data_IF_081003669740
#
_entry.id   IF_081003669740
#
_cell.length_a   1.000
_cell.length_b   1.000
_cell.length_c   1.000
_cell.angle_alpha   90.00
_cell.angle_beta   90.00
_cell.angle_gamma   90.00
#
_symmetry.space_group_name_H-M   'P 1'
#
loop_
_entity.id
_entity.type
_entity.pdbx_description
1 polymer ?
#
# COMPACT_ATOMS: atom_id res chain seq x y z
N UNK A 1 -27.25 -12.32 9.93
CA UNK A 1 -25.95 -12.27 10.77
C UNK A 1 -25.34 -10.84 10.47
N UNK A 2 -25.24 -10.12 8.93
CA UNK A 2 -24.49 -9.39 8.75
C UNK A 2 -25.27 -8.20 9.26
N UNK A 3 -26.43 -8.20 9.52
CA UNK A 3 -27.71 -7.52 10.17
C UNK A 3 -27.08 -7.29 11.43
N UNK A 4 -26.49 -8.29 12.18
CA UNK A 4 -26.02 -8.09 13.28
C UNK A 4 -24.82 -7.61 13.79
N UNK A 5 -23.67 -7.88 12.80
CA UNK A 5 -22.19 -6.89 12.53
C UNK A 5 -22.76 -5.37 12.21
N UNK A 6 -23.93 -5.40 11.59
CA UNK A 6 -24.10 -3.20 11.51
C UNK A 6 -24.18 -2.48 12.80
N UNK A 7 -25.47 -3.72 13.28
CA UNK A 7 -25.62 -3.01 14.71
C UNK A 7 -25.06 -3.30 15.77
N UNK A 8 -24.42 -4.31 15.55
CA UNK A 8 -22.76 -4.16 17.17
C UNK A 8 -22.14 -3.13 16.45
N UNK A 9 -22.10 -2.50 15.55
CA UNK A 9 -20.81 -1.67 15.26
C UNK A 9 -21.69 -0.12 15.38
N UNK A 10 -23.05 0.23 15.44
CA UNK A 10 -23.49 1.39 15.83
C UNK A 10 -24.07 1.42 17.29
N UNK A 11 -23.54 0.37 18.04
CA UNK A 11 -24.20 0.28 19.74
C UNK A 11 -22.84 0.43 20.74
N UNK A 12 -21.75 0.27 20.15
CA UNK A 12 -20.38 -0.07 20.49
C UNK A 12 -19.50 1.13 20.34
N UNK A 13 -18.25 1.14 21.13
CA UNK A 13 -17.51 2.18 20.77
C UNK A 13 -16.91 2.34 19.37
N UNK A 14 -17.02 3.35 18.16
CA UNK A 14 -17.05 3.56 16.98
C UNK A 14 -15.89 3.63 16.97
N UNK A 15 -15.05 3.07 15.71
CA UNK A 15 -14.16 3.45 15.50
C UNK A 15 -14.16 5.26 14.37
N UNK A 16 -13.47 5.69 14.85
CA UNK A 16 -13.31 6.94 13.96
C UNK A 16 -11.33 7.10 13.47
N UNK A 17 -11.56 8.02 12.33
CA UNK A 17 -10.52 8.05 11.20
C UNK A 17 -10.00 9.53 11.79
N UNK A 18 -8.77 9.68 11.71
CA UNK A 18 -8.26 10.63 12.07
C UNK A 18 -7.52 11.16 10.75
N UNK A 19 -6.73 12.22 10.43
CA UNK A 19 -6.28 12.52 9.43
C UNK A 19 -5.15 13.81 10.01
N UNK A 20 -3.86 13.05 9.44
CA UNK A 20 -2.74 14.47 9.90
C UNK A 20 -2.41 15.13 8.40
N UNK A 21 -2.47 15.96 8.93
CA UNK A 21 -1.40 17.48 7.50
C UNK A 21 0.30 17.21 7.98
N UNK A 22 0.82 17.39 7.00
CA UNK A 22 2.24 17.47 7.09
C UNK A 22 2.46 18.92 6.57
N UNK A 23 3.30 19.57 7.28
CA UNK A 23 4.25 20.61 6.73
C UNK A 23 5.49 20.35 6.26
N UNK A 24 6.26 20.91 5.19
CA UNK A 24 7.50 20.69 5.12
C UNK A 24 8.18 21.76 4.77
N UNK A 25 9.34 22.04 5.78
CA UNK A 25 10.80 22.69 5.73
C UNK A 25 11.85 22.20 4.65
N UNK A 26 12.42 22.97 4.08
CA UNK A 26 13.56 22.59 3.18
C UNK A 26 14.13 23.65 3.17
N UNK A 27 15.77 23.21 3.41
CA UNK A 27 17.25 23.31 3.82
C UNK A 27 17.97 23.01 2.94
N UNK A 28 17.82 24.25 1.71
CA UNK A 28 19.18 23.94 0.64
C UNK A 28 20.41 24.59 0.89
N UNK A 29 21.43 24.05 0.17
CA UNK A 29 22.78 24.79 0.21
C UNK A 29 22.90 25.99 0.01
N UNK A 30 22.60 26.21 -1.09
CA UNK A 30 21.96 27.88 -1.95
C UNK A 30 21.44 28.87 -0.83
N UNK A 31 20.71 28.08 -0.27
CA UNK A 31 19.68 29.10 0.90
C UNK A 31 20.79 29.13 2.56
N UNK A 32 21.09 28.10 2.58
CA UNK A 32 21.74 28.04 4.09
C UNK A 32 22.88 29.37 3.95
N UNK A 33 22.66 30.41 3.61
CA UNK A 33 23.62 31.67 4.25
C UNK A 33 23.72 31.32 5.75
N UNK A 34 24.39 30.98 6.32
CA UNK A 34 25.80 31.06 7.88
C UNK A 34 26.57 29.57 8.20
N UNK A 35 27.34 30.05 7.95
CA UNK A 35 28.71 28.96 8.04
C UNK A 35 28.28 27.41 7.88
N UNK A 36 28.47 26.99 6.85
CA UNK A 36 28.84 25.77 6.07
C UNK A 36 30.63 25.42 6.63
N UNK A 37 30.82 24.71 7.94
CA UNK A 37 32.79 24.51 8.61
C UNK A 37 33.11 23.76 7.67
N UNK A 38 33.74 24.41 7.24
CA UNK A 38 35.01 23.52 6.33
C UNK A 38 36.00 23.21 7.15
N UNK A 39 36.36 21.92 7.73
CA UNK A 39 37.92 21.82 8.15
C UNK A 39 38.62 20.41 7.24
N UNK A 40 40.03 20.82 7.35
CA UNK A 40 40.96 20.22 6.81
C UNK A 40 41.47 19.56 7.60
N UNK A 41 41.48 17.79 7.91
CA UNK A 41 42.53 17.36 8.90
C UNK A 41 43.83 16.60 8.08
N UNK A 42 45.22 17.22 8.41
CA UNK A 42 45.91 17.14 7.47
C UNK A 42 46.55 15.48 7.85
N UNK A 43 46.86 14.76 9.16
CA UNK A 43 46.76 13.68 9.48
C UNK A 43 46.46 12.62 8.67
N UNK A 44 44.74 12.63 8.74
CA UNK A 44 44.28 12.07 7.74
C UNK A 44 43.72 12.01 6.83
N UNK A 45 44.00 13.30 6.02
CA UNK A 45 43.76 13.89 4.93
C UNK A 45 42.48 14.09 4.50
N UNK A 46 42.12 14.75 5.10
CA UNK A 46 40.54 14.41 5.16
C UNK A 46 40.08 16.10 5.42
N UNK A 47 38.74 16.38 4.46
CA UNK A 47 37.67 17.55 4.48
C UNK A 47 36.65 17.12 4.73
N UNK A 48 36.26 17.93 5.71
CA UNK A 48 34.84 17.88 6.73
C UNK A 48 34.06 18.88 6.22
N UNK A 49 32.97 19.07 5.47
CA UNK A 49 32.03 19.63 5.25
C UNK A 49 30.87 19.59 5.87
N UNK A 50 30.45 20.83 7.23
CA UNK A 50 29.41 20.43 8.27
C UNK A 50 28.15 21.30 8.22
N UNK A 51 27.30 21.01 7.98
CA UNK A 51 25.49 22.06 7.91
C UNK A 51 25.09 22.04 9.54
N UNK A 52 24.21 22.65 9.98
CA UNK A 52 23.31 22.37 10.96
C UNK A 52 21.68 23.55 10.47
N UNK A 53 20.69 22.19 10.77
CA UNK A 53 19.32 22.52 10.07
C UNK A 53 18.65 22.36 11.73
N UNK A 54 17.88 23.34 11.50
CA UNK A 54 17.21 23.51 12.84
C UNK A 54 15.73 23.20 12.81
N UNK A 55 15.45 22.37 13.04
CA UNK A 55 13.92 21.88 12.62
C UNK A 55 12.86 22.31 13.67
N UNK A 56 11.79 22.30 13.04
CA UNK A 56 10.49 22.26 14.00
C UNK A 56 10.76 21.13 15.24
N UNK A 57 10.27 21.36 16.79
CA UNK A 57 10.46 20.10 17.29
C UNK A 57 9.11 19.82 17.50
N UNK A 58 8.36 20.34 17.41
CA UNK A 58 6.68 20.19 17.97
C UNK A 58 6.06 19.37 16.61
N UNK A 59 5.94 18.21 17.08
CA UNK A 59 5.39 16.81 15.79
C UNK A 59 6.38 16.66 14.71
N UNK A 60 7.11 16.60 14.94
CA UNK A 60 8.56 16.21 13.82
C UNK A 60 8.84 15.17 13.42
N UNK A 61 8.30 14.09 12.58
CA UNK A 61 8.65 12.91 11.81
C UNK A 61 9.28 12.58 11.06
N UNK A 62 9.71 12.81 9.94
CA UNK A 62 10.71 12.75 8.96
C UNK A 62 11.84 14.15 9.13
N UNK A 63 13.69 13.55 8.81
CA UNK A 63 14.25 14.12 8.38
C UNK A 63 14.82 13.23 7.11
N UNK A 64 14.75 13.95 6.12
CA UNK A 64 15.41 13.35 4.74
C UNK A 64 16.31 14.11 4.63
N UNK A 65 17.58 13.45 3.96
CA UNK A 65 19.22 14.49 3.48
C UNK A 65 19.29 14.21 2.12
N UNK A 66 19.45 14.80 0.92
CA UNK A 66 19.89 14.32 0.00
C UNK A 66 21.23 14.97 -0.12
N UNK A 67 22.42 14.06 -0.35
CA UNK A 67 23.63 15.00 -0.59
C UNK A 67 24.31 14.62 -1.84
N UNK A 68 24.62 16.28 -3.02
CA UNK A 68 24.96 15.76 -3.90
C UNK A 68 26.25 16.21 -4.10
N UNK A 69 27.06 15.97 -5.69
CA UNK A 69 28.72 16.10 -6.27
C UNK A 69 29.57 15.81 -5.32
N UNK A 70 28.90 14.49 -4.38
CA UNK A 70 30.27 13.94 -3.80
C UNK A 70 31.31 13.43 -4.19
N UNK A 71 32.23 13.54 -3.57
CA UNK A 71 33.68 12.85 -4.25
C UNK A 71 33.06 10.88 -3.90
N UNK A 72 34.10 10.51 -4.79
CA UNK A 72 34.66 9.18 -4.62
C UNK A 72 35.01 8.22 -3.72
N UNK A 73 34.15 7.60 -2.61
CA UNK A 73 34.71 7.55 -1.30
C UNK A 73 33.83 8.28 -0.20
N UNK A 74 33.17 9.48 -0.49
CA UNK A 74 33.21 10.07 0.41
C UNK A 74 31.74 9.03 1.49
N UNK A 75 31.97 10.17 2.64
CA UNK A 75 31.01 9.70 4.18
C UNK A 75 30.13 10.35 4.02
N UNK A 76 29.02 10.61 4.18
CA UNK A 76 28.13 11.33 4.62
C UNK A 76 27.85 11.09 6.13
N UNK A 77 27.34 11.89 7.14
CA UNK A 77 27.17 11.89 8.28
C UNK A 77 25.99 12.74 9.27
N UNK A 78 24.88 11.49 9.38
CA UNK A 78 23.91 12.68 9.95
C UNK A 78 23.74 12.42 11.66
N UNK A 79 23.87 13.54 12.16
CA UNK A 79 23.57 13.55 13.63
C UNK A 79 22.89 14.35 14.26
N UNK A 80 22.27 13.68 16.03
CA UNK A 80 21.13 14.55 15.89
C UNK A 80 21.39 14.28 17.58
N UNK A 81 21.09 14.65 18.53
CA UNK A 81 21.32 14.50 19.48
C UNK A 81 20.13 14.05 20.32
N UNK A 82 19.05 14.25 19.87
CA UNK A 82 18.03 13.08 20.18
C UNK A 82 17.44 11.68 19.40
N UNK A 83 18.84 11.57 19.07
CA UNK A 83 18.29 10.13 18.35
C UNK A 83 17.64 10.12 16.97
N UNK A 84 17.97 9.48 15.83
CA UNK A 84 16.89 9.30 14.57
C UNK A 84 16.87 7.74 15.10
N UNK A 85 15.91 7.04 14.29
CA UNK A 85 15.80 5.78 13.11
C UNK A 85 16.24 5.85 12.18
N UNK A 86 17.27 5.10 11.25
CA UNK A 86 17.12 4.86 10.19
C UNK A 86 18.15 3.78 10.04
N UNK A 87 17.43 3.48 8.35
CA UNK A 87 17.93 2.02 7.59
C UNK A 87 18.14 2.76 6.18
N UNK A 88 18.89 1.64 5.44
CA UNK A 88 19.80 1.87 4.22
C UNK A 88 17.85 1.62 2.82
N UNK A 89 17.31 1.17 3.89
CA UNK A 89 15.76 0.53 3.00
C UNK A 89 14.82 1.43 3.17
N UNK A 90 14.97 2.56 4.30
CA UNK A 90 13.76 3.39 4.61
C UNK A 90 13.42 4.70 3.29
N UNK A 91 12.50 4.67 2.77
CA UNK A 91 12.44 5.57 1.95
C UNK A 91 12.31 4.87 0.63
N UNK A 92 12.73 3.76 0.67
CA UNK A 92 12.77 2.68 -0.58
C UNK A 92 11.34 2.54 -1.13
N UNK A 93 10.86 2.88 -2.44
CA UNK A 93 9.82 2.51 -2.97
C UNK A 93 9.61 1.16 -3.60
N UNK A 94 8.93 0.16 -3.00
CA UNK A 94 8.04 -0.81 -3.53
C UNK A 94 8.28 -0.71 -5.38
N UNK A 95 8.74 -1.59 -5.86
CA UNK A 95 8.74 -1.89 -7.41
C UNK A 95 9.13 -3.49 -7.70
N UNK A 96 8.43 -3.87 -8.85
CA UNK A 96 8.19 -5.08 -9.25
C UNK A 96 9.93 -5.52 -9.91
N UNK A 97 10.87 -4.84 -9.82
CA UNK A 97 12.22 -5.64 -9.85
C UNK A 97 13.04 -5.08 -8.64
N UNK A 98 12.68 -4.86 -7.99
CA UNK A 98 13.22 -4.90 -6.22
C UNK A 98 11.71 -5.00 -5.84
N UNK A 99 11.74 -6.80 -5.36
CA UNK A 99 10.63 -7.26 -4.43
C UNK A 99 11.91 -6.77 -3.08
N UNK A 100 11.24 -5.75 -2.40
CA UNK A 100 11.38 -5.68 -0.78
C UNK A 100 10.43 -6.89 -0.31
N UNK A 101 11.15 -7.92 0.95
CA UNK A 101 10.67 -8.72 1.31
C UNK A 101 9.69 -8.01 2.30
N UNK A 102 8.34 -8.54 2.20
CA UNK A 102 7.17 -7.59 2.76
C UNK A 102 7.48 -7.56 4.39
N UNK A 103 8.79 -7.64 4.50
CA UNK A 103 9.44 -7.64 6.20
C UNK A 103 10.05 -6.29 6.57
N UNK A 104 10.01 -5.28 5.88
CA UNK A 104 10.91 -4.27 6.31
C UNK A 104 9.96 -3.00 7.12
N UNK A 105 9.78 -3.49 8.44
CA UNK A 105 9.20 -2.83 9.60
C UNK A 105 11.00 -1.92 10.28
N UNK A 106 10.62 -0.02 10.31
CA UNK A 106 11.41 0.70 10.68
C UNK A 106 11.54 0.65 12.28
N UNK A 107 10.12 -0.09 13.37
CA UNK A 107 9.99 -0.51 14.22
C UNK A 107 11.38 -1.69 14.64
N UNK A 108 11.72 -2.45 13.84
CA UNK A 108 12.42 -3.80 14.01
C UNK A 108 13.75 -3.57 13.65
N UNK A 109 14.05 -2.96 12.54
CA UNK A 109 15.08 -3.19 11.74
C UNK A 109 15.91 -1.64 11.58
N UNK A 110 15.21 -0.78 11.85
CA UNK A 110 16.08 1.02 11.85
C UNK A 110 17.08 0.78 13.22
N UNK A 111 17.98 1.76 12.72
CA UNK A 111 18.59 1.66 14.44
C UNK A 111 18.62 2.85 14.54
N UNK A 112 18.31 3.00 16.08
CA UNK A 112 18.38 4.04 16.42
C UNK A 112 19.38 4.68 17.30
N UNK A 113 19.83 5.81 16.87
CA UNK A 113 21.59 6.07 17.22
C UNK A 113 21.26 7.60 16.94
N UNK A 114 22.12 8.44 17.84
CA UNK A 114 23.06 9.79 16.95
C UNK A 114 23.28 10.10 16.09
N UNK A 115 24.30 9.28 15.47
CA UNK A 115 25.17 9.41 14.22
C UNK A 115 24.84 8.41 13.57
N UNK A 116 24.45 8.58 12.27
CA UNK A 116 24.33 7.73 10.87
C UNK A 116 25.01 8.00 10.13
N UNK A 117 25.56 6.90 9.10
CA UNK A 117 26.66 7.55 8.21
C UNK A 117 26.55 6.67 7.11
N UNK A 118 26.59 6.95 5.72
CA UNK A 118 26.38 6.79 4.81
C UNK A 118 27.52 6.59 3.87
N UNK A 119 27.97 6.01 2.92
CA UNK A 119 29.18 5.75 2.08
C UNK A 119 28.52 5.79 0.53
N UNK A 120 29.54 6.50 -0.26
CA UNK A 120 29.49 6.26 -1.83
C UNK A 120 30.98 5.87 -1.85
N UNK A 121 30.88 4.87 -3.04
CA UNK A 121 31.90 4.65 -3.52
C UNK A 121 32.57 5.02 -5.05
N UNK A 122 31.73 5.36 -5.48
CA UNK A 122 31.68 5.51 -6.97
C UNK A 122 31.69 7.46 -6.87
N UNK A 123 30.99 7.91 -6.10
CA UNK A 123 30.74 9.76 -6.06
C UNK A 123 28.88 9.91 -6.20
N UNK A 124 28.77 10.87 -6.57
CA UNK A 124 27.56 11.46 -7.29
C UNK A 124 26.61 11.65 -5.92
N UNK A 125 25.39 10.89 -5.54
CA UNK A 125 24.58 11.68 -4.88
C UNK A 125 24.27 9.85 -3.75
N UNK A 126 24.14 10.89 -2.79
CA UNK A 126 22.95 9.64 -1.49
C UNK A 126 22.38 10.67 -0.84
N UNK A 127 20.78 9.38 -0.65
CA UNK A 127 19.58 10.09 -0.57
C UNK A 127 19.72 9.13 1.45
N UNK A 128 19.40 10.14 2.24
CA UNK A 128 19.40 9.31 3.55
C UNK A 128 17.73 9.46 4.23
N UNK A 129 17.05 8.62 4.64
CA UNK A 129 15.99 8.83 5.68
C UNK A 129 16.60 8.54 6.74
N UNK A 130 15.63 9.22 7.67
CA UNK A 130 15.39 9.09 9.28
C UNK A 130 14.09 9.55 10.05
N UNK A 131 13.55 8.62 10.78
CA UNK A 131 12.37 9.08 11.11
C UNK A 131 12.78 9.59 12.76
N UNK A 132 11.80 10.15 13.51
CA UNK A 132 12.49 10.92 14.77
C UNK A 132 11.46 9.59 15.84
N UNK A 133 10.90 8.64 15.11
CA UNK A 133 9.93 7.47 16.08
C UNK A 133 9.55 6.90 14.87
N UNK A 134 8.99 5.24 15.82
CA UNK A 134 8.65 4.13 14.64
C UNK A 134 6.91 4.09 14.93
N UNK A 135 6.34 4.90 15.79
CA UNK A 135 4.77 4.72 15.80
C UNK A 135 4.43 5.30 15.13
N UNK A 136 3.29 4.32 13.94
CA UNK A 136 2.85 4.77 12.72
C UNK A 136 1.56 5.91 13.40
N UNK A 137 1.15 6.10 14.50
CA UNK A 137 0.08 6.70 14.76
C UNK A 137 0.28 8.33 14.55
N UNK A 138 1.20 8.72 14.46
CA UNK A 138 2.09 9.21 14.50
C UNK A 138 2.14 10.22 12.81
N UNK A 139 1.60 9.85 12.15
CA UNK A 139 2.07 9.73 10.67
C UNK A 139 1.05 8.96 9.71
N UNK A 140 0.68 10.18 8.81
CA UNK A 140 -0.23 9.25 7.54
C UNK A 140 -1.70 8.74 8.10
N UNK A 141 -2.13 9.50 8.90
CA UNK A 141 -3.38 9.46 9.18
C UNK A 141 -3.49 7.75 10.33
N UNK A 142 -4.51 7.69 11.19
CA UNK A 142 -4.94 6.39 11.75
C UNK A 142 -6.54 6.54 12.15
N UNK A 143 -6.43 5.43 12.78
CA UNK A 143 -7.96 5.42 13.51
C UNK A 143 -7.77 5.20 15.19
N UNK A 144 -9.03 5.85 15.71
CA UNK A 144 -9.04 5.47 17.31
C UNK A 144 -10.48 4.98 17.96
N UNK A 145 -10.53 3.86 18.77
CA UNK A 145 -11.92 4.06 19.62
C UNK A 145 -12.25 4.92 20.15
N UNK A 146 -13.55 5.62 20.52
CA UNK A 146 -13.80 6.47 21.34
C UNK A 146 -15.73 6.18 21.30
N UNK A 147 -16.05 6.87 22.22
CA UNK A 147 -17.54 6.54 22.71
C UNK A 147 -17.95 7.74 21.61
N UNK A 148 -17.75 8.84 21.66
CA UNK A 148 -17.96 10.41 20.68
C UNK A 148 -16.49 10.97 20.27
N UNK A 149 -17.28 12.03 19.32
CA UNK A 149 -16.46 12.85 18.25
C UNK A 149 -15.28 13.39 19.21
N UNK A 150 -15.89 14.04 20.71
CA UNK A 150 -14.86 14.86 21.51
C UNK A 150 -13.52 13.68 22.08
N UNK A 151 -14.24 12.84 22.51
CA UNK A 151 -12.74 12.22 22.70
C UNK A 151 -12.42 11.23 21.91
N UNK A 152 -13.03 11.14 20.26
CA UNK A 152 -11.94 10.71 19.23
C UNK A 152 -11.01 11.60 19.16
N UNK A 153 -11.19 12.74 18.91
CA UNK A 153 -10.46 14.13 18.94
C UNK A 153 -9.27 14.08 19.46
N UNK A 154 -9.73 14.64 21.21
CA UNK A 154 -8.47 14.27 22.04
C UNK A 154 -7.84 12.70 22.42
N UNK A 155 -8.13 11.61 21.80
CA UNK A 155 -7.36 10.20 21.50
C UNK A 155 -6.26 10.60 20.28
N UNK A 156 -6.67 11.16 19.22
CA UNK A 156 -6.14 11.39 18.39
C UNK A 156 -5.28 12.24 18.19
N UNK A 157 -5.39 14.05 18.84
CA UNK A 157 -4.39 14.72 19.09
C UNK A 157 -3.14 14.08 20.08
N UNK A 158 -3.59 13.59 21.08
CA UNK A 158 -2.37 12.80 21.84
C UNK A 158 -1.56 11.61 21.54
N UNK A 159 -2.50 10.96 20.38
CA UNK A 159 -1.59 10.01 19.44
C UNK A 159 -0.54 10.44 18.50
N UNK A 160 -0.68 11.63 17.72
CA UNK A 160 -0.21 12.70 17.07
C UNK A 160 1.22 13.40 18.03
N UNK A 161 0.78 13.87 19.13
CA UNK A 161 1.67 14.88 20.01
C UNK A 161 3.00 14.28 20.17
N UNK A 162 4.12 14.70 19.89
CA UNK A 162 5.44 14.42 20.14
C UNK A 162 6.21 15.69 20.13
N UNK A 163 7.18 15.83 21.54
CA UNK A 163 8.42 16.94 20.93
C UNK A 163 9.81 16.24 20.76
N UNK A 164 10.65 16.46 19.28
CA UNK A 164 11.45 15.88 18.90
C UNK A 164 12.62 17.02 19.82
N UNK A 165 13.15 16.84 21.03
CA UNK A 165 13.98 17.41 21.61
C UNK A 165 15.55 17.24 22.10
N UNK A 166 16.19 17.83 21.56
CA UNK A 166 16.69 19.27 20.68
C UNK A 166 16.72 18.39 19.17
N UNK A 167 15.91 19.19 18.21
CA UNK A 167 15.79 19.34 16.91
C UNK A 167 16.56 19.70 15.92
N UNK A 168 17.76 19.95 16.60
CA UNK A 168 18.85 20.20 15.87
C UNK A 168 19.41 18.73 15.01
N UNK A 169 19.71 18.77 13.93
CA UNK A 169 20.23 17.94 12.83
C UNK A 169 21.53 18.70 12.33
N UNK A 170 22.82 17.89 12.72
CA UNK A 170 23.91 17.95 12.22
C UNK A 170 24.33 17.22 11.29
N UNK A 171 24.66 17.98 9.48
CA UNK A 171 24.78 17.13 8.76
C UNK A 171 26.31 17.30 8.08
N UNK A 172 27.05 16.42 8.21
CA UNK A 172 28.57 16.30 7.72
C UNK A 172 28.89 15.39 6.39
N UNK A 173 29.56 16.09 5.24
CA UNK A 173 30.12 15.35 4.34
C UNK A 173 32.04 15.22 4.59
N UNK A 174 32.00 13.90 4.74
CA UNK A 174 33.50 13.70 4.68
C UNK A 174 34.42 13.17 3.38
N UNK A 175 35.16 13.49 3.05
CA UNK A 175 35.96 13.61 1.48
C UNK A 175 37.14 13.61 1.75
N UNK A 176 38.20 12.78 1.05
CA UNK A 176 39.41 12.59 0.94
C UNK A 176 40.30 13.68 0.24
N UNK A 177 41.39 14.03 1.06
CA UNK A 177 42.61 15.42 0.28
C UNK A 177 41.94 16.20 1.00
N UNK A 178 42.19 17.59 0.51
CA UNK A 178 42.50 19.06 0.98
C UNK A 178 41.26 19.67 -0.22
N UNK A 179 39.96 19.38 0.07
CA UNK A 179 39.03 20.02 -1.44
C UNK A 179 38.88 21.11 -1.05
N UNK A 180 38.69 21.83 -1.95
CA UNK A 180 37.72 23.50 -1.77
C UNK A 180 36.65 23.66 -2.62
N UNK A 181 35.85 22.36 -3.21
CA UNK A 181 35.30 22.27 -3.88
C UNK A 181 34.01 21.91 -2.58
N UNK A 182 32.71 22.74 -2.51
CA UNK A 182 31.89 22.16 -1.62
C UNK A 182 30.96 21.47 -2.17
N UNK A 183 30.22 20.43 -1.72
CA UNK A 183 29.30 19.84 -1.83
C UNK A 183 27.71 20.21 -1.24
N UNK A 184 26.86 19.68 -2.25
CA UNK A 184 25.44 20.60 -2.51
C UNK A 184 25.30 19.68 -1.55
N UNK A 185 23.89 20.23 -0.18
CA UNK A 185 23.20 19.33 0.34
C UNK A 185 21.58 19.99 0.30
N UNK A 186 20.43 19.29 0.29
CA UNK A 186 19.34 19.42 0.40
C UNK A 186 18.47 19.01 1.62
N UNK A 187 18.53 19.38 2.54
CA UNK A 187 17.60 18.79 4.17
C UNK A 187 15.89 19.22 4.19
N UNK A 188 14.86 17.92 4.56
CA UNK A 188 13.97 18.12 4.82
C UNK A 188 13.30 17.66 5.59
N UNK A 189 12.63 18.63 6.54
CA UNK A 189 12.08 18.25 7.82
C UNK A 189 10.37 18.20 7.45
N UNK A 190 10.08 17.35 8.31
CA UNK A 190 8.06 17.26 7.59
C UNK A 190 7.52 16.54 9.70
N UNK A 191 7.00 17.94 9.48
CA UNK A 191 6.35 18.32 11.10
C UNK A 191 4.93 17.15 10.66
N UNK A 192 4.43 16.39 11.20
CA UNK A 192 2.51 16.25 11.00
C UNK A 192 1.70 17.03 11.62
N UNK A 193 0.96 17.24 12.10
CA UNK A 193 -0.07 17.87 12.98
C UNK A 193 -1.49 17.70 12.48
N UNK A 194 -2.00 17.57 13.76
CA UNK A 194 -3.76 17.08 13.45
C UNK A 194 -4.41 17.85 12.46
N UNK A 195 -5.17 17.14 11.45
CA UNK A 195 -5.90 17.91 10.95
C UNK A 195 -8.04 18.10 11.35
N UNK A 196 -7.84 16.70 11.19
CA UNK A 196 -9.82 16.55 11.68
C UNK A 196 -9.35 14.64 12.01
N UNK A 197 -11.01 15.02 12.33
CA UNK A 197 -11.07 13.05 13.14
C UNK A 197 -12.86 13.36 12.32
N UNK A 198 -13.45 11.79 12.08
CA UNK A 198 -14.27 11.60 11.57
C UNK A 198 -15.12 9.73 12.20
N UNK A 199 -16.15 10.04 11.82
CA UNK A 199 -16.61 8.54 12.76
C UNK A 199 -16.42 7.97 11.26
N UNK A 200 -15.66 6.72 11.41
CA UNK A 200 -15.56 5.79 10.11
C UNK A 200 -16.98 5.20 9.56
N UNK A 201 -17.11 5.33 8.46
CA UNK A 201 -18.44 5.17 7.48
C UNK A 201 -18.11 4.48 6.43
N UNK A 202 -18.40 3.59 6.44
CA UNK A 202 -18.68 2.06 4.96
C UNK A 202 -19.66 2.56 4.38
N UNK A 203 -19.09 2.62 2.78
CA UNK A 203 -20.16 3.16 1.72
C UNK A 203 -20.81 2.00 1.75
N UNK A 204 -21.90 1.48 2.40
CA UNK A 204 -23.14 0.68 2.15
C UNK A 204 -23.66 0.46 0.80
N UNK A 205 -23.81 1.44 -0.05
CA UNK A 205 -24.12 1.23 -1.55
C UNK A 205 -23.22 0.63 -2.19
N UNK A 206 -22.06 0.64 -2.35
CA UNK A 206 -21.20 0.90 -3.09
C UNK A 206 -20.99 -0.81 -2.72
N UNK A 207 -20.69 -1.10 -1.43
CA UNK A 207 -20.08 -2.35 -0.66
C UNK A 207 -21.05 -3.49 -1.09
N UNK A 208 -22.69 -3.08 -0.97
CA UNK A 208 -23.94 -3.88 -1.28
C UNK A 208 -23.69 -4.11 -2.86
N UNK A 209 -23.28 -3.32 -3.78
CA UNK A 209 -23.38 -3.40 -5.18
C UNK A 209 -22.22 -4.54 -5.35
N UNK A 210 -21.08 -5.01 -4.95
CA UNK A 210 -20.10 -5.42 -4.64
C UNK A 210 -20.41 -7.10 -4.30
N UNK A 211 -21.33 -6.88 -3.31
CA UNK A 211 -21.42 -8.38 -2.52
C UNK A 211 -22.61 -8.45 -3.37
N UNK A 212 -23.35 -7.62 -4.15
CA UNK A 212 -24.34 -8.38 -5.09
C UNK A 212 -24.16 -9.07 -6.19
N UNK A 213 -23.24 -8.28 -6.91
CA UNK A 213 -22.73 -9.07 -7.97
C UNK A 213 -21.64 -10.21 -7.72
N UNK A 214 -20.95 -10.16 -6.36
CA UNK A 214 -20.48 -11.67 -6.37
C UNK A 214 -21.23 -12.69 -5.39
N UNK A 215 -22.86 -12.55 -5.42
CA UNK A 215 -23.47 -13.44 -5.46
C UNK A 215 -24.28 -13.95 -6.45
N UNK A 216 -24.66 -12.89 -7.63
CA UNK A 216 -25.14 -13.41 -8.79
C UNK A 216 -24.21 -14.00 -9.58
N UNK A 217 -22.82 -13.94 -9.53
CA UNK A 217 -21.68 -14.57 -9.59
C UNK A 217 -21.34 -15.79 -9.52
N UNK A 218 -21.37 -15.72 -8.01
CA UNK A 218 -22.02 -17.36 -7.83
C UNK A 218 -22.75 -18.12 -8.30
N UNK A 219 -23.87 -17.45 -8.34
CA UNK A 219 -25.16 -18.06 -8.67
C UNK A 219 -25.57 -18.43 -9.97
N UNK A 220 -24.94 -17.59 -10.96
CA UNK A 220 -24.71 -17.63 -12.48
C UNK A 220 -23.83 -18.94 -12.72
N UNK A 221 -22.51 -18.62 -12.06
CA UNK A 221 -21.71 -19.97 -12.35
C UNK A 221 -22.27 -21.29 -12.14
N UNK A 222 -23.27 -21.88 -10.84
CA UNK A 222 -23.39 -23.07 -10.97
C UNK A 222 -24.86 -23.08 -11.49
N UNK A 223 -26.17 -21.93 -11.92
CA UNK A 223 -27.26 -22.43 -12.66
C UNK A 223 -26.91 -22.85 -14.35
N UNK A 224 -25.94 -21.71 -15.10
CA UNK A 224 -25.60 -21.74 -16.03
C UNK A 224 -25.62 -22.91 -16.90
N UNK A 225 -24.77 -23.74 -16.50
CA UNK A 225 -24.20 -25.23 -17.02
C UNK A 225 -25.47 -26.39 -16.31
N UNK A 226 -25.85 -26.03 -15.24
CA UNK A 226 -27.32 -26.88 -15.07
C UNK A 226 -27.95 -26.78 -15.69
N UNK A 227 -28.48 -25.70 -16.15
CA UNK A 227 -29.63 -25.59 -17.08
C UNK A 227 -29.59 -25.80 -18.50
N UNK A 228 -28.22 -25.69 -18.74
CA UNK A 228 -28.05 -25.65 -20.09
C UNK A 228 -28.00 -27.42 -20.31
N UNK A 229 -27.70 -28.11 -19.44
CA UNK A 229 -27.59 -29.51 -19.61
C UNK A 229 -29.05 -30.22 -19.64
N UNK A 230 -29.87 -29.29 -18.72
CA UNK A 230 -31.23 -29.78 -18.73
C UNK A 230 -31.87 -29.93 -19.39
N UNK A 231 -31.99 -28.38 -20.25
CA UNK A 231 -32.23 -28.06 -21.78
C UNK A 231 -31.95 -29.17 -22.83
N UNK A 232 -30.82 -29.72 -22.86
CA UNK A 232 -30.05 -30.38 -23.68
C UNK A 232 -30.35 -31.76 -23.72
N UNK A 233 -30.88 -32.10 -22.45
CA UNK A 233 -31.24 -33.76 -22.28
C UNK A 233 -32.75 -33.31 -22.56
N UNK A 234 -33.62 -32.70 -22.28
CA UNK A 234 -34.94 -32.32 -22.55
C UNK A 234 -34.87 -32.14 -24.04
N UNK A 235 -34.26 -31.77 -24.76
CA UNK A 235 -34.37 -31.19 -26.71
C UNK A 235 -33.77 -32.70 -27.08
N UNK A 236 -32.97 -33.25 -26.52
CA UNK A 236 -32.89 -34.77 -26.84
C UNK A 236 -33.83 -36.03 -26.43
N UNK A 237 -34.49 -35.58 -25.72
CA UNK A 237 -35.94 -36.37 -25.26
C UNK A 237 -36.99 -36.30 -26.34
N UNK A 238 -37.16 -35.84 -26.35
CA UNK A 238 -38.64 -35.09 -27.83
C UNK A 238 -38.08 -35.25 -28.68
N UNK A 239 -36.62 -35.29 -29.10
CA UNK A 239 -36.46 -35.63 -30.50
C UNK A 239 -36.52 -37.11 -30.57
N UNK A 240 -36.11 -37.60 -29.48
CA UNK A 240 -36.47 -39.47 -29.46
C UNK A 240 -37.31 -39.55 -29.34
N UNK A 241 -38.41 -39.03 -28.85
CA UNK A 241 -39.58 -39.49 -29.07
C UNK A 241 -40.61 -39.17 -30.51
N UNK A 242 -40.02 -38.38 -31.19
CA UNK A 242 -40.54 -37.87 -32.49
C UNK A 242 -40.01 -38.96 -33.66
N UNK A 243 -38.66 -39.28 -32.93
CA UNK A 243 -38.31 -40.58 -34.22
C UNK A 243 -38.61 -41.67 -33.92
N UNK A 244 -38.85 -42.14 -32.52
CA UNK A 244 -40.28 -43.28 -32.17
C UNK A 244 -41.37 -43.72 -32.91
N UNK A 245 -42.03 -42.07 -32.67
CA UNK A 245 -43.06 -42.07 -33.31
C UNK A 245 -43.08 -42.23 -35.47
N UNK A 246 -42.07 -41.49 -35.27
CA UNK A 246 -41.80 -42.09 -36.82
C UNK A 246 -41.85 -43.30 -36.91
N UNK A 247 -40.65 -43.86 -36.71
CA UNK A 247 -40.73 -45.08 -37.01
C UNK A 247 -41.87 -46.64 -36.47
N UNK A 248 -42.59 -45.84 -35.70
CA UNK A 248 -43.91 -46.55 -35.28
C UNK A 248 -44.61 -46.36 -36.62
N UNK A 249 -45.30 -45.20 -37.38
CA UNK A 249 -46.00 -44.77 -38.54
C UNK A 249 -45.30 -45.91 -39.64
N UNK A 250 -43.88 -45.67 -39.48
CA UNK A 250 -43.25 -46.42 -40.76
C UNK A 250 -43.56 -48.30 -40.57
N UNK A 251 -43.28 -48.70 -39.27
CA UNK A 251 -43.72 -50.46 -39.47
C UNK A 251 -45.09 -50.10 -39.52
N UNK A 252 -45.78 -49.25 -39.11
CA UNK A 252 -47.43 -49.76 -39.31
C UNK A 252 -47.79 -49.61 -40.81
N UNK A 253 -47.57 -48.92 -41.88
CA UNK A 253 -46.99 -49.04 -42.67
C UNK A 253 -47.03 -50.14 -43.67
N UNK A 254 -45.72 -50.31 -43.39
CA UNK A 254 -44.84 -51.35 -44.13
C UNK A 254 -45.35 -52.82 -43.71
N UNK A 255 -46.55 -52.97 -42.22
CA UNK A 255 -47.32 -53.81 -41.91
C UNK A 255 -48.78 -54.16 -42.74
N UNK A 256 -49.08 -52.58 -43.17
CA UNK A 256 -50.68 -52.24 -43.47
C UNK A 256 -50.48 -53.16 -45.09
N UNK A 257 -48.90 -52.79 -45.79
CA UNK A 257 -48.61 -53.21 -47.19
C UNK A 257 -48.46 -54.57 -47.25
N UNK A 258 -47.85 -55.29 -46.08
CA UNK A 258 -48.07 -56.68 -46.16
C UNK A 258 -48.98 -57.61 -46.19
N UNK A 259 -50.13 -56.72 -45.17
CA UNK A 259 -51.76 -57.07 -45.33
C UNK A 259 -52.26 -57.38 -46.83
N UNK A 260 -51.95 -56.25 -47.62
CA UNK A 260 -52.64 -56.09 -48.44
C UNK A 260 -51.89 -56.93 -49.49
N UNK A 261 -50.81 -57.36 -49.56
CA UNK A 261 -50.32 -58.06 -50.75
C UNK A 261 -50.96 -59.43 -50.34
N UNK A 262 -51.16 -59.82 -48.81
CA UNK A 262 -51.59 -60.90 -48.43
C UNK A 262 -53.07 -61.34 -48.46
N UNK A 263 -53.83 -60.68 -48.71
CA UNK A 263 -54.96 -60.09 -49.13
C UNK A 263 -55.46 -60.70 -50.68
N UNK A 264 -54.52 -59.81 -51.60
CA UNK A 264 -54.81 -60.18 -52.95
C UNK A 264 -53.99 -61.34 -53.75
N UNK A 265 -53.32 -62.14 -52.71
CA UNK A 265 -52.92 -63.46 -53.73
C UNK A 265 -54.47 -64.50 -52.75
N UNK A 266 -55.01 -64.26 -51.75
CA UNK A 266 -56.06 -64.80 -51.64
C UNK A 266 -57.47 -65.31 -52.83
N UNK A 267 -57.46 -64.28 -53.27
CA UNK A 267 -58.44 -63.70 -54.19
C UNK A 267 -58.45 -64.52 -55.66
N UNK A 268 -57.40 -64.71 -55.84
CA UNK A 268 -57.35 -65.73 -57.09
C UNK A 268 -56.53 -67.14 -56.87
N UNK A 269 -57.37 -68.03 -56.56
CA UNK A 269 -57.11 -69.35 -56.96
C UNK A 269 -59.15 -69.64 -56.60
#
# INVERSE_FOLDING_TARGET
MLSYAVYGATVSPSVYIYKTQPSVDVYNASEADQDVLRTYDADDNTTTWAWQVIADDDNLTWVNVTATELSSGAVLRVINEAMLYSHELLGTTYDLQNPLEEEFSCADLCRHAKVHERTTEEGGTIEFHALTSVDPARRSNGSVFAADLAEAEAKARNAIEYEHSPSIVRIEIVEQGNRTTEPSISAETINEAYASVAVFSVDAGTEFLWALAAVIGCFSMVLIPSFTVYFAARAKEKRREAKLEQSKAEVEDYLAESNEQTSADTATK
#
